data_IF_334289587647
#
_entry.id   IF_334289587647
#
_cell.length_a   1.000
_cell.length_b   1.000
_cell.length_c   1.000
_cell.angle_alpha   90.00
_cell.angle_beta   90.00
_cell.angle_gamma   90.00
#
_symmetry.space_group_name_H-M   'P 1'
#
loop_
_entity.id
_entity.type
_entity.pdbx_description
1 polymer ?
#
# COMPACT_ATOMS: atom_id res chain seq x y z
N UNK A 1 -3.75 56.42 -18.63
CA UNK A 1 -2.19 55.91 -19.26
C UNK A 1 -2.16 54.45 -19.14
N UNK A 2 -2.42 53.39 -19.98
CA UNK A 2 -2.29 51.77 -19.78
C UNK A 2 -0.87 51.37 -19.67
N UNK A 3 -0.62 50.39 -18.69
CA UNK A 3 0.99 50.53 -18.32
C UNK A 3 1.16 48.50 -18.69
N UNK A 4 0.23 48.24 -19.06
CA UNK A 4 0.37 46.82 -19.54
C UNK A 4 1.44 46.01 -20.79
N UNK A 5 2.24 46.90 -21.21
CA UNK A 5 3.00 46.55 -22.34
C UNK A 5 4.77 47.21 -22.36
N UNK A 6 5.59 46.76 -20.91
CA UNK A 6 6.60 46.97 -20.58
C UNK A 6 7.30 45.65 -20.48
N UNK A 7 8.23 45.97 -21.16
CA UNK A 7 9.52 44.74 -21.31
C UNK A 7 9.83 44.80 -19.64
N UNK A 8 9.28 44.17 -18.80
CA UNK A 8 9.91 43.29 -18.02
C UNK A 8 8.70 43.62 -16.60
N UNK A 9 7.59 43.44 -17.05
CA UNK A 9 6.60 43.26 -16.49
C UNK A 9 6.18 41.81 -15.76
N UNK A 10 6.95 41.98 -14.46
CA UNK A 10 6.83 39.81 -13.63
C UNK A 10 5.30 40.00 -13.65
N UNK A 11 4.71 39.16 -15.12
CA UNK A 11 3.41 38.05 -14.49
C UNK A 11 3.60 37.48 -13.50
N UNK A 12 3.23 37.78 -12.74
CA UNK A 12 2.94 37.29 -11.39
C UNK A 12 2.16 37.46 -10.40
N UNK A 13 1.09 37.09 -10.43
CA UNK A 13 -0.53 37.80 -9.43
C UNK A 13 -1.30 36.67 -9.92
N UNK A 14 -1.04 35.46 -10.12
CA UNK A 14 -2.69 34.56 -10.34
C UNK A 14 -3.50 34.41 -9.16
N UNK A 15 -4.95 35.22 -9.67
CA UNK A 15 -5.91 34.92 -9.12
C UNK A 15 -6.02 33.74 -8.58
N UNK A 16 -6.90 34.10 -7.24
CA UNK A 16 -7.83 32.54 -6.68
C UNK A 16 -9.03 32.59 -7.85
N UNK A 17 -8.37 31.29 -8.32
CA UNK A 17 -9.98 31.39 -9.99
C UNK A 17 -11.40 31.21 -9.02
N UNK A 18 -12.11 31.71 -9.80
CA UNK A 18 -13.58 32.05 -9.88
C UNK A 18 -14.07 30.90 -9.66
N UNK A 19 -15.41 30.76 -9.02
CA UNK A 19 -15.71 29.84 -8.89
C UNK A 19 -16.38 28.93 -10.35
N UNK A 20 -16.70 29.62 -11.43
CA UNK A 20 -17.39 29.90 -12.51
C UNK A 20 -16.19 29.36 -13.35
N UNK A 21 -15.37 29.60 -12.84
CA UNK A 21 -14.14 29.45 -13.68
C UNK A 21 -14.18 27.92 -13.92
N UNK A 22 -13.41 27.64 -12.55
CA UNK A 22 -13.05 26.41 -11.95
C UNK A 22 -13.89 25.58 -12.37
N UNK A 23 -15.87 25.40 -12.06
CA UNK A 23 -16.33 24.63 -12.90
C UNK A 23 -16.20 24.02 -14.35
N UNK A 24 -16.29 25.81 -15.46
CA UNK A 24 -15.68 25.38 -16.82
C UNK A 24 -14.67 24.82 -16.83
N UNK A 25 -13.71 24.56 -16.14
CA UNK A 25 -12.65 23.73 -16.03
C UNK A 25 -12.55 22.42 -15.79
N UNK A 26 -13.30 22.24 -15.14
CA UNK A 26 -13.77 20.56 -14.48
C UNK A 26 -14.77 20.08 -15.73
N UNK A 27 -15.60 21.03 -15.92
CA UNK A 27 -16.16 20.21 -17.31
C UNK A 27 -15.48 19.76 -18.29
N UNK A 28 -14.63 20.84 -18.64
CA UNK A 28 -14.19 20.70 -20.16
C UNK A 28 -12.80 19.82 -19.95
N UNK A 29 -11.99 19.27 -18.40
CA UNK A 29 -11.59 18.25 -18.32
C UNK A 29 -12.22 16.79 -18.47
N UNK A 30 -13.35 16.89 -18.00
CA UNK A 30 -14.39 15.67 -18.40
C UNK A 30 -14.75 15.48 -19.56
N UNK A 31 -14.66 16.43 -20.07
CA UNK A 31 -15.23 15.87 -21.77
C UNK A 31 -14.39 15.63 -22.22
N UNK A 32 -13.25 16.14 -22.30
CA UNK A 32 -11.88 15.38 -22.53
C UNK A 32 -11.59 14.23 -22.08
N UNK A 33 -11.23 13.52 -21.10
CA UNK A 33 -11.36 12.61 -20.23
C UNK A 33 -12.32 11.61 -21.23
N UNK A 34 -13.44 11.67 -21.56
CA UNK A 34 -14.59 10.94 -21.81
C UNK A 34 -13.87 10.93 -23.51
N UNK A 35 -13.72 11.77 -24.09
CA UNK A 35 -13.36 11.79 -25.72
C UNK A 35 -11.89 11.11 -25.64
N UNK A 36 -10.98 11.10 -25.01
CA UNK A 36 -9.49 10.50 -25.29
C UNK A 36 -9.62 9.02 -24.70
N UNK A 37 -10.27 7.86 -25.66
CA UNK A 37 -10.30 6.42 -25.39
C UNK A 37 -8.67 5.94 -25.07
N UNK A 38 -7.75 6.79 -24.64
CA UNK A 38 -6.89 6.80 -23.59
C UNK A 38 -6.50 7.33 -22.60
N UNK A 39 -6.85 6.52 -21.08
CA UNK A 39 -6.82 6.71 -20.23
C UNK A 39 -5.21 7.04 -19.26
N UNK A 40 -4.64 8.33 -19.72
CA UNK A 40 -3.76 8.06 -19.41
C UNK A 40 -3.69 8.25 -17.52
N UNK A 41 -3.17 7.00 -17.30
CA UNK A 41 -3.60 6.69 -15.92
C UNK A 41 -2.29 7.23 -15.07
N UNK A 42 -1.27 8.19 -15.66
CA UNK A 42 0.23 8.43 -15.03
C UNK A 42 0.20 9.88 -14.84
N UNK A 43 -0.91 10.74 -14.99
CA UNK A 43 -1.76 12.27 -15.14
C UNK A 43 -3.19 12.43 -14.71
N UNK A 44 -3.76 11.12 -14.08
CA UNK A 44 -4.78 11.39 -13.28
C UNK A 44 -4.63 11.85 -11.45
N UNK A 45 -5.11 13.18 -11.30
CA UNK A 45 -4.89 13.60 -10.15
C UNK A 45 -5.90 13.16 -9.06
N UNK A 46 -6.66 12.17 -9.25
CA UNK A 46 -7.23 11.03 -8.26
C UNK A 46 -6.33 9.85 -7.95
N UNK A 47 -4.65 9.69 -8.35
CA UNK A 47 -3.94 8.78 -8.30
C UNK A 47 -3.06 9.35 -7.55
N UNK A 48 -2.95 10.23 -6.59
CA UNK A 48 -1.79 11.00 -5.99
C UNK A 48 -1.70 10.07 -4.60
N UNK A 49 -0.69 9.30 -4.56
CA UNK A 49 -0.52 8.07 -3.36
C UNK A 49 -0.88 9.41 -2.10
N UNK A 50 -1.08 9.07 -1.26
CA UNK A 50 -0.78 10.20 0.19
C UNK A 50 0.15 9.79 0.72
N UNK A 51 0.91 8.37 0.63
CA UNK A 51 1.87 7.47 1.83
C UNK A 51 1.81 6.29 1.98
N UNK A 52 2.32 5.90 3.48
CA UNK A 52 2.37 4.63 3.55
C UNK A 52 1.03 4.95 4.42
N UNK A 53 0.37 3.68 5.15
CA UNK A 53 -0.26 3.14 6.32
C UNK A 53 -0.07 2.69 7.51
N UNK A 54 -0.44 3.07 8.30
CA UNK A 54 -0.16 2.81 9.67
C UNK A 54 -0.32 1.38 10.24
N UNK A 55 0.36 0.27 10.59
CA UNK A 55 -0.06 -0.62 11.00
C UNK A 55 0.84 -1.05 12.65
N UNK A 56 0.62 -2.45 12.96
CA UNK A 56 0.63 -2.26 14.11
C UNK A 56 1.04 -4.06 14.22
N UNK A 57 2.04 -4.58 14.90
CA UNK A 57 2.21 -6.29 14.46
C UNK A 57 2.45 -6.41 15.70
N UNK A 58 1.11 -7.31 16.46
CA UNK A 58 1.23 -8.40 17.50
C UNK A 58 1.26 -9.80 17.59
N UNK A 59 2.51 -10.56 18.26
CA UNK A 59 2.60 -11.85 18.47
C UNK A 59 1.36 -12.40 19.20
N UNK A 60 1.12 -13.01 18.70
CA UNK A 60 -0.13 -14.32 19.03
C UNK A 60 -0.05 -16.18 19.69
N UNK A 61 -0.55 -16.30 20.37
CA UNK A 61 -0.70 -17.43 20.89
C UNK A 61 -2.28 -17.81 21.07
N UNK A 62 -2.73 -18.94 20.43
CA UNK A 62 -3.64 -19.25 20.66
C UNK A 62 -3.82 -20.55 21.75
N UNK A 63 -4.74 -19.99 23.10
CA UNK A 63 -5.02 -20.53 24.34
C UNK A 63 -5.17 -22.17 23.99
N UNK A 64 -5.51 -22.98 23.06
CA UNK A 64 -5.65 -23.93 23.13
C UNK A 64 -4.77 -25.22 22.42
N UNK A 65 -4.93 -24.96 21.29
CA UNK A 65 -3.90 -25.10 20.19
C UNK A 65 -2.20 -25.08 20.51
N UNK A 66 -2.07 -23.86 21.59
CA UNK A 66 -0.48 -23.34 21.63
C UNK A 66 0.35 -22.49 20.57
N UNK A 67 -0.31 -22.58 19.56
CA UNK A 67 -0.19 -21.96 18.24
C UNK A 67 0.45 -20.80 17.94
N UNK A 68 1.59 -20.89 17.80
CA UNK A 68 2.00 -19.37 17.83
C UNK A 68 1.77 -18.64 16.53
N UNK A 69 1.14 -17.23 16.37
CA UNK A 69 0.83 -16.44 15.66
C UNK A 69 1.33 -15.30 15.17
N UNK A 70 0.98 -14.58 14.31
CA UNK A 70 1.14 -12.73 14.60
C UNK A 70 -0.91 -12.28 14.09
N UNK A 71 -0.72 -11.12 14.68
CA UNK A 71 -1.97 -10.35 14.53
C UNK A 71 -1.42 -8.78 14.00
N UNK A 72 -2.04 -8.90 12.61
CA UNK A 72 -1.60 -7.09 12.18
C UNK A 72 -2.67 -6.54 11.77
N UNK A 73 -2.48 -5.39 12.85
CA UNK A 73 -3.73 -4.26 12.16
C UNK A 73 -3.11 -3.19 11.69
N UNK A 74 -3.55 -3.00 10.27
CA UNK A 74 -3.35 -1.84 9.55
C UNK A 74 -4.42 -1.00 9.17
N UNK A 75 -4.56 0.42 9.44
CA UNK A 75 -5.08 1.51 9.61
C UNK A 75 -5.25 2.16 8.46
N UNK A 76 -6.39 2.67 8.00
CA UNK A 76 -6.36 3.51 6.26
C UNK A 76 -7.37 4.37 6.63
N UNK A 77 -7.08 5.90 7.59
CA UNK A 77 -8.20 6.79 7.72
C UNK A 77 -8.88 7.30 6.96
N UNK A 78 -8.48 7.29 5.68
CA UNK A 78 -8.15 8.36 4.19
C UNK A 78 -8.65 6.87 3.00
N UNK A 79 -9.16 5.41 3.44
CA UNK A 79 -9.22 5.03 2.16
C UNK A 79 -10.32 4.91 1.20
N UNK A 80 -10.07 5.22 -0.08
CA UNK A 80 -11.40 5.45 -1.18
C UNK A 80 -11.88 4.11 -1.76
N UNK A 81 -10.98 2.72 -1.45
CA UNK A 81 -11.64 1.62 -2.02
C UNK A 81 -12.75 1.36 -1.01
N UNK A 82 -13.62 -0.04 -1.24
CA UNK A 82 -14.40 -0.57 -0.22
C UNK A 82 -13.46 -1.21 1.08
N UNK A 83 -12.80 -2.04 1.13
CA UNK A 83 -11.80 -2.56 1.99
C UNK A 83 -10.67 -2.63 1.26
N UNK A 84 -9.54 -3.12 2.12
CA UNK A 84 -7.92 -3.58 2.19
C UNK A 84 -8.32 -4.81 1.17
N UNK A 85 -6.93 -4.53 0.09
CA UNK A 85 -6.42 -6.00 -0.20
C UNK A 85 -5.80 -6.59 0.48
N UNK A 86 -5.38 -8.00 0.40
CA UNK A 86 -4.02 -8.31 0.76
C UNK A 86 -3.85 -10.08 -0.59
N UNK A 87 -2.33 -10.31 0.03
CA UNK A 87 -1.97 -11.08 -0.81
C UNK A 87 -0.94 -11.87 -0.17
N UNK A 88 -0.19 -13.14 0.01
CA UNK A 88 0.34 -14.23 0.84
C UNK A 88 1.65 -14.09 -0.14
N UNK A 89 2.87 -13.96 -0.74
CA UNK A 89 3.26 -14.27 -1.80
C UNK A 89 5.10 -14.53 -1.80
N UNK A 90 5.47 -15.70 -2.09
CA UNK A 90 6.95 -16.28 -2.21
C UNK A 90 8.03 -15.02 -2.96
N UNK A 91 9.60 -14.79 -1.89
CA UNK A 91 10.22 -13.92 -2.92
C UNK A 91 10.19 -14.02 -4.41
N UNK A 92 9.56 -15.31 -4.93
CA UNK A 92 10.00 -15.43 -6.57
C UNK A 92 8.64 -14.87 -7.14
N UNK A 93 7.75 -14.66 -6.75
CA UNK A 93 6.50 -13.73 -7.15
C UNK A 93 6.53 -12.47 -6.84
N UNK A 94 7.16 -11.67 -6.08
CA UNK A 94 7.79 -10.46 -6.71
C UNK A 94 8.35 -10.03 -7.69
N UNK A 95 7.94 -8.68 -7.83
CA UNK A 95 8.54 -7.92 -9.37
C UNK A 95 9.99 -7.49 -9.06
N UNK A 96 10.72 -7.74 -9.81
CA UNK A 96 12.00 -7.11 -10.53
C UNK A 96 12.40 -6.12 -9.57
N UNK A 97 11.84 -5.20 -9.31
CA UNK A 97 11.88 -3.98 -8.41
C UNK A 97 11.59 -4.35 -7.20
N UNK A 98 10.53 -5.04 -6.47
CA UNK A 98 10.58 -5.37 -5.15
C UNK A 98 11.73 -6.54 -5.26
N UNK A 99 11.40 -7.30 -5.58
CA UNK A 99 12.43 -8.24 -5.03
C UNK A 99 14.18 -7.59 -4.76
N UNK A 100 14.58 -6.19 -5.82
CA UNK A 100 15.49 -5.44 -5.57
C UNK A 100 15.26 -4.94 -3.76
N UNK A 101 14.65 -4.42 -3.77
CA UNK A 101 13.54 -3.58 -2.39
C UNK A 101 14.05 -4.52 -1.12
N UNK A 102 13.57 -5.74 -1.49
CA UNK A 102 13.72 -6.48 -0.35
C UNK A 102 15.07 -7.14 -0.13
N UNK A 103 15.88 -7.51 -1.04
CA UNK A 103 17.27 -7.32 -0.97
C UNK A 103 17.74 -6.22 -0.15
N UNK A 104 17.46 -5.11 -0.35
CA UNK A 104 18.25 -3.60 0.01
C UNK A 104 17.93 -3.74 1.80
N UNK A 105 16.52 -4.03 1.93
CA UNK A 105 16.00 -4.39 3.40
C UNK A 105 16.51 -5.14 4.21
N UNK A 106 17.20 -6.01 3.90
CA UNK A 106 17.77 -7.19 4.15
C UNK A 106 19.08 -7.19 4.59
N UNK A 107 20.13 -6.25 3.71
CA UNK A 107 21.00 -5.54 3.83
C UNK A 107 21.12 -5.14 4.74
N UNK A 108 20.19 -4.20 4.91
CA UNK A 108 20.34 -3.15 6.55
C UNK A 108 20.23 -3.50 7.48
N UNK A 109 19.67 -5.13 7.59
CA UNK A 109 20.12 -5.57 8.63
C UNK A 109 21.08 -6.40 9.10
N UNK A 110 21.86 -6.85 8.23
CA UNK A 110 23.38 -7.29 8.09
C UNK A 110 24.24 -6.55 9.19
N UNK A 111 24.50 -7.63 10.45
CA UNK A 111 25.65 -6.58 11.20
C UNK A 111 27.17 -7.05 10.42
N UNK A 112 28.12 -6.24 10.78
CA UNK A 112 29.79 -7.30 10.24
C UNK A 112 30.02 -8.04 10.86
N UNK A 113 29.51 -8.20 11.76
CA UNK A 113 30.05 -10.17 12.67
C UNK A 113 29.48 -11.22 12.58
N UNK A 114 28.31 -10.93 11.37
CA UNK A 114 27.75 -12.40 10.98
C UNK A 114 28.61 -13.06 10.01
N UNK A 115 29.37 -14.01 10.27
CA UNK A 115 30.52 -14.55 9.81
C UNK A 115 29.81 -15.75 8.78
N UNK A 116 28.68 -16.12 9.15
CA UNK A 116 27.56 -17.15 9.04
C UNK A 116 26.71 -16.81 8.03
N UNK A 117 26.48 -16.17 6.64
CA UNK A 117 25.61 -16.35 5.91
C UNK A 117 24.52 -15.09 6.04
N UNK A 118 24.76 -14.15 5.76
CA UNK A 118 23.46 -12.80 5.97
C UNK A 118 22.52 -13.05 5.67
N UNK A 119 21.13 -11.92 5.89
CA UNK A 119 19.43 -13.02 5.83
C UNK A 119 19.54 -12.92 4.54
N UNK A 120 19.10 -13.52 3.85
CA UNK A 120 18.75 -14.26 2.55
C UNK A 120 17.36 -13.89 2.11
N UNK A 121 17.21 -13.09 1.56
CA UNK A 121 15.49 -12.54 1.38
C UNK A 121 14.51 -13.49 0.63
N UNK A 122 15.40 -15.08 0.24
CA UNK A 122 14.63 -16.16 -0.41
C UNK A 122 13.89 -16.80 1.06
N UNK A 123 14.75 -16.79 1.55
CA UNK A 123 13.87 -17.27 2.98
C UNK A 123 13.01 -16.80 3.65
N UNK A 124 12.28 -15.85 2.97
CA UNK A 124 11.23 -14.84 3.46
C UNK A 124 10.35 -15.42 2.36
N UNK A 125 8.54 -14.96 3.14
CA UNK A 125 7.54 -14.65 2.35
C UNK A 125 7.17 -13.46 2.80
N UNK A 126 5.90 -12.51 1.90
CA UNK A 126 5.75 -11.40 2.03
C UNK A 126 4.57 -11.48 1.97
N UNK A 127 3.50 -10.72 2.87
CA UNK A 127 2.32 -10.06 3.32
C UNK A 127 2.22 -8.72 2.80
N UNK A 128 1.52 -8.71 1.69
CA UNK A 128 1.37 -7.81 0.65
C UNK A 128 -0.34 -6.91 0.99
N UNK A 129 -0.40 -5.52 1.38
CA UNK A 129 -1.24 -5.02 1.97
C UNK A 129 -1.38 -3.97 0.85
N UNK A 130 -2.92 -4.03 -0.35
CA UNK A 130 -2.66 -2.64 -1.05
C UNK A 130 -4.67 -2.05 -0.79
N UNK A 131 -4.53 -0.94 -0.42
CA UNK A 131 -5.87 0.01 -0.74
C UNK A 131 -5.11 1.35 -1.13
N UNK A 132 -6.58 2.05 -2.15
CA UNK A 132 -6.21 3.23 -2.48
C UNK A 132 -6.47 4.38 -1.40
N UNK A 133 -6.27 5.56 -1.30
CA UNK A 133 -4.63 5.90 -2.12
C UNK A 133 -3.38 5.83 -1.57
N UNK A 134 -3.64 4.86 -0.27
CA UNK A 134 -2.10 4.35 0.00
C UNK A 134 -1.23 3.60 -0.26
N UNK A 135 0.06 3.85 -0.26
CA UNK A 135 1.00 2.83 -1.02
C UNK A 135 1.03 1.20 -0.38
N UNK A 136 1.36 0.44 -1.06
CA UNK A 136 1.69 -0.73 -0.71
C UNK A 136 2.31 -0.97 0.60
N UNK A 137 2.07 -1.96 1.30
CA UNK A 137 3.36 -2.15 2.48
C UNK A 137 3.20 -3.57 2.47
N UNK A 138 4.53 -4.16 2.60
CA UNK A 138 4.72 -5.59 2.63
C UNK A 138 5.29 -5.85 4.13
N UNK A 139 4.88 -7.30 4.75
CA UNK A 139 5.50 -7.93 6.06
C UNK A 139 6.06 -9.13 5.87
N UNK A 140 7.47 -9.07 5.97
CA UNK A 140 8.10 -10.08 5.72
C UNK A 140 8.15 -11.25 7.06
N UNK A 141 7.56 -12.74 6.48
CA UNK A 141 7.71 -13.48 7.38
C UNK A 141 8.36 -14.90 6.81
N UNK A 142 9.08 -15.56 7.78
CA UNK A 142 10.13 -16.42 7.37
C UNK A 142 9.63 -17.21 6.93
N UNK A 143 9.82 -18.17 5.68
CA UNK A 143 9.54 -19.21 5.07
C UNK A 143 9.19 -20.56 6.12
N UNK A 144 9.72 -20.59 7.25
CA UNK A 144 10.17 -21.98 8.09
C UNK A 144 9.03 -22.02 8.79
N UNK A 145 8.20 -20.45 8.99
CA UNK A 145 6.76 -20.29 9.44
C UNK A 145 5.57 -20.68 8.62
N UNK A 146 5.40 -22.06 8.42
CA UNK A 146 4.62 -22.04 7.57
C UNK A 146 3.29 -21.92 7.62
N UNK A 147 2.42 -20.90 7.16
CA UNK A 147 0.90 -20.45 7.53
C UNK A 147 -0.18 -21.32 7.17
N UNK A 148 -1.10 -21.93 8.05
CA UNK A 148 -2.10 -22.90 7.43
C UNK A 148 -3.21 -21.94 6.56
N UNK A 149 -2.88 -22.37 5.55
CA UNK A 149 -4.06 -21.61 4.32
C UNK A 149 -5.34 -22.49 4.09
N UNK A 150 -6.01 -21.80 3.89
CA UNK A 150 -7.38 -22.57 3.39
C UNK A 150 -7.40 -23.09 2.16
N UNK A 151 -7.85 -24.01 1.77
CA UNK A 151 -7.85 -24.77 0.06
C UNK A 151 -8.91 -23.69 -0.87
N UNK A 152 -9.65 -22.52 -0.29
CA UNK A 152 -10.02 -21.79 -1.35
C UNK A 152 -9.76 -20.28 -0.49
N UNK A 153 -9.60 -18.99 -1.40
CA UNK A 153 -8.97 -18.26 -1.35
C UNK A 153 -10.39 -16.97 -0.24
N UNK A 154 -11.14 -17.53 -0.11
CA UNK A 154 -12.51 -16.51 0.60
C UNK A 154 -12.91 -16.99 1.43
N UNK A 155 -12.18 -18.53 1.71
CA UNK A 155 -12.85 -19.02 3.35
C UNK A 155 -11.73 -18.70 4.45
N UNK A 156 -12.19 -18.50 5.20
CA UNK A 156 -11.68 -18.26 6.89
C UNK A 156 -11.97 -19.11 7.91
N UNK A 157 -10.53 -19.78 8.60
CA UNK A 157 -10.05 -20.63 9.37
C UNK A 157 -10.32 -20.05 11.05
N UNK A 158 -10.01 -20.67 12.13
CA UNK A 158 -9.30 -20.55 13.72
C UNK A 158 -8.05 -19.95 13.33
N UNK A 159 -7.38 -20.80 12.20
CA UNK A 159 -5.63 -20.43 11.96
C UNK A 159 -6.00 -18.70 11.07
N UNK A 160 -6.46 -18.76 10.37
CA UNK A 160 -6.38 -18.29 9.01
C UNK A 160 -7.71 -17.14 9.27
N UNK A 161 -7.71 -15.64 9.18
CA UNK A 161 -8.59 -14.94 9.35
C UNK A 161 -8.37 -13.57 8.84
N UNK A 162 -9.36 -12.64 8.43
CA UNK A 162 -9.19 -10.99 8.25
C UNK A 162 -10.56 -10.51 8.66
N UNK A 163 -9.82 -9.46 9.04
CA UNK A 163 -11.70 -8.47 8.97
C UNK A 163 -11.26 -7.11 9.18
N UNK A 164 -12.45 -6.18 8.47
CA UNK A 164 -12.48 -5.16 8.06
C UNK A 164 -13.88 -4.47 8.53
N UNK A 165 -12.60 -3.21 9.85
CA UNK A 165 -13.83 -2.81 10.18
C UNK A 165 -14.35 -1.22 9.73
N UNK A 166 -14.95 -1.39 8.99
CA UNK A 166 -15.41 0.44 8.10
C UNK A 166 -15.62 1.42 9.28
N UNK A 167 -15.71 1.12 10.27
CA UNK A 167 -16.29 2.44 11.63
C UNK A 167 -14.89 3.30 11.78
N UNK A 168 -13.83 2.18 12.18
CA UNK A 168 -12.58 2.54 12.42
C UNK A 168 -11.31 2.66 11.38
N UNK A 169 -11.87 2.29 10.51
CA UNK A 169 -10.78 1.84 9.14
C UNK A 169 -9.65 1.12 9.52
N UNK A 170 -9.87 -0.11 10.16
CA UNK A 170 -8.83 -0.60 10.44
C UNK A 170 -9.44 -2.45 9.90
N UNK A 171 -7.61 -2.80 9.40
CA UNK A 171 -8.26 -4.12 8.61
C UNK A 171 -7.03 -4.69 9.55
N UNK A 172 -7.86 -5.78 10.03
CA UNK A 172 -6.78 -6.89 10.95
C UNK A 172 -6.64 -8.40 9.97
N UNK A 173 -5.51 -8.73 10.13
CA UNK A 173 -5.21 -10.13 9.56
C UNK A 173 -4.28 -11.01 10.72
N UNK A 174 -5.04 -12.37 11.00
CA UNK A 174 -4.47 -12.91 11.62
C UNK A 174 -3.92 -14.21 10.96
N UNK A 175 -2.79 -14.72 11.10
CA UNK A 175 -2.10 -15.64 10.72
C UNK A 175 -1.55 -16.48 12.03
N UNK A 176 -2.14 -17.59 12.24
CA UNK A 176 -1.45 -18.84 13.37
C UNK A 176 -0.04 -19.95 12.30
N UNK A 177 1.28 -19.99 13.16
CA UNK A 177 1.51 -20.59 12.56
C UNK A 177 1.74 -22.39 12.68
N UNK A 178 2.11 -23.07 12.05
CA UNK A 178 1.85 -24.69 11.89
C UNK A 178 2.87 -25.12 12.56
#
# INVERSE_FOLDING_TARGET
MDYSDRVNAKKGGGGVADTQETNVHTKRRLKELLTSEVLDLENDPTWNKIGRPSYKITKVRDPTSLQMGVLINVKYPSITTKEPLFLIMSYYELSASNQTQSAEYFQSFKNEEDEDGGLDPKQWQYVVFSAQPYENIAIAIPVDKEIDRPAESDEMTKSYWWFWDEDTKEFFLQLLFK
#
